data_IF_119932342102
#
_entry.id   IF_119932342102
#
_cell.length_a   1.000
_cell.length_b   1.000
_cell.length_c   1.000
_cell.angle_alpha   90.00
_cell.angle_beta   90.00
_cell.angle_gamma   90.00
#
_symmetry.space_group_name_H-M   'P 1'
#
loop_
_entity.id
_entity.type
_entity.pdbx_description
1 polymer ?
#
# COMPACT_ATOMS: atom_id res chain seq x y z
N UNK A 1 24.04 -14.33 -7.19
CA UNK A 1 22.56 -13.79 -5.69
C UNK A 1 22.25 -14.87 -5.71
N UNK A 2 21.82 -15.12 -4.33
CA UNK A 2 21.53 -16.17 -3.81
C UNK A 2 19.88 -16.99 -4.14
N UNK A 3 19.83 -17.97 -4.18
CA UNK A 3 18.08 -18.44 -4.73
C UNK A 3 16.73 -17.98 -3.14
N UNK A 4 17.68 -18.25 -2.31
CA UNK A 4 16.68 -17.96 -0.92
C UNK A 4 16.44 -16.78 -0.83
N UNK A 5 16.94 -15.73 -1.43
CA UNK A 5 16.94 -13.81 -1.52
C UNK A 5 16.02 -13.47 -2.19
N UNK A 6 16.31 -14.22 -3.94
CA UNK A 6 15.47 -13.95 -5.17
C UNK A 6 13.88 -14.44 -4.31
N UNK A 7 13.95 -15.82 -3.68
CA UNK A 7 12.54 -16.25 -3.53
C UNK A 7 11.62 -15.23 -2.36
N UNK A 8 12.79 -14.96 -1.16
CA UNK A 8 12.17 -14.01 -0.34
C UNK A 8 11.59 -12.62 -0.98
N UNK A 9 12.44 -11.94 -2.04
CA UNK A 9 11.64 -11.01 -2.57
C UNK A 9 10.61 -11.27 -3.38
N UNK A 10 10.85 -12.13 -4.04
CA UNK A 10 9.58 -12.58 -5.07
C UNK A 10 8.20 -12.71 -3.83
N UNK A 11 8.07 -13.10 -2.54
CA UNK A 11 7.45 -13.27 -1.68
C UNK A 11 6.86 -11.55 -1.51
N UNK A 12 7.88 -10.70 -1.17
CA UNK A 12 7.69 -9.87 -0.42
C UNK A 12 6.69 -9.20 -1.95
N UNK A 13 6.93 -8.57 -2.81
CA UNK A 13 6.64 -8.25 -4.27
C UNK A 13 5.05 -8.89 -4.37
N UNK A 14 4.42 -10.38 -4.25
CA UNK A 14 3.20 -10.55 -4.18
C UNK A 14 2.59 -10.58 -3.18
N UNK A 15 3.42 -10.10 -2.08
CA UNK A 15 2.72 -9.99 -0.34
C UNK A 15 1.92 -8.33 -0.73
N UNK A 16 2.72 -7.16 -1.17
CA UNK A 16 2.45 -5.79 -1.06
C UNK A 16 2.15 -6.25 -2.35
N UNK A 17 1.43 -6.55 -3.16
CA UNK A 17 0.54 -6.37 -4.63
C UNK A 17 -0.63 -7.04 -4.57
N UNK A 18 -0.67 -8.21 -3.80
CA UNK A 18 -2.10 -8.62 -3.51
C UNK A 18 -2.63 -8.08 -2.51
N UNK A 19 -2.14 -7.38 -1.28
CA UNK A 19 -2.57 -6.51 -1.06
C UNK A 19 -3.13 -5.03 -1.29
N UNK A 20 -2.04 -4.29 -2.27
CA UNK A 20 -3.07 -3.36 -2.92
C UNK A 20 -3.85 -3.76 -4.12
N UNK A 21 -3.70 -4.76 -4.62
CA UNK A 21 -4.94 -5.19 -5.56
C UNK A 21 -6.59 -5.15 -4.99
N UNK A 22 -6.31 -5.59 -3.70
CA UNK A 22 -7.55 -6.59 -2.79
C UNK A 22 -7.95 -4.58 -2.76
N UNK A 23 -7.36 -3.83 -2.28
CA UNK A 23 -7.84 -2.43 -1.91
C UNK A 23 -8.36 -1.77 -3.07
N UNK A 24 -7.57 -2.21 -4.45
CA UNK A 24 -7.71 -1.13 -5.56
C UNK A 24 -9.39 -2.10 -6.73
N UNK A 25 -8.54 -3.65 -6.34
CA UNK A 25 -9.73 -4.27 -7.25
C UNK A 25 -11.89 -3.91 -6.20
N UNK A 26 -11.55 -3.12 -5.19
CA UNK A 26 -13.27 -2.97 -5.03
C UNK A 26 -14.16 -2.31 -5.99
N UNK A 27 -15.37 -3.28 -6.32
CA UNK A 27 -16.50 -2.99 -7.18
C UNK A 27 -16.88 -0.85 -6.66
N UNK A 28 -16.91 -0.33 -7.83
CA UNK A 28 -16.98 1.12 -8.61
C UNK A 28 -18.46 0.79 -8.09
N UNK A 29 -19.40 1.42 -7.16
CA UNK A 29 -20.70 1.43 -6.47
C UNK A 29 -21.20 2.65 -7.75
N UNK A 30 -21.81 2.73 -8.54
CA UNK A 30 -22.60 3.71 -8.86
C UNK A 30 -24.04 3.86 -9.30
N UNK A 31 -24.41 4.89 -8.01
CA UNK A 31 -25.62 4.62 -7.75
C UNK A 31 -26.50 6.07 -8.65
N UNK A 32 -27.36 5.10 -9.66
CA UNK A 32 -28.30 5.70 -10.97
C UNK A 32 -29.68 6.08 -10.06
N UNK A 33 -30.03 7.26 -9.61
CA UNK A 33 -31.35 7.85 -9.08
C UNK A 33 -31.78 8.46 -10.16
N UNK A 34 -32.70 7.37 -10.79
CA UNK A 34 -33.98 8.09 -11.53
C UNK A 34 -35.13 8.56 -10.80
N UNK A 35 -35.29 9.56 -10.79
CA UNK A 35 -36.28 10.57 -10.31
C UNK A 35 -37.76 10.16 -11.06
N UNK A 36 -38.05 9.60 -12.06
CA UNK A 36 -39.42 9.57 -12.53
C UNK A 36 -40.12 8.02 -12.05
N UNK A 37 -39.48 6.86 -11.32
CA UNK A 37 -39.68 6.16 -10.32
C UNK A 37 -38.98 5.96 -9.37
N UNK A 38 -39.32 6.13 -7.91
CA UNK A 38 -39.02 5.42 -7.22
C UNK A 38 -38.19 4.11 -6.72
N UNK A 39 -37.68 3.27 -7.74
CA UNK A 39 -36.85 2.79 -7.97
C UNK A 39 -35.23 2.90 -8.00
N UNK A 40 -34.71 2.86 -6.98
CA UNK A 40 -32.72 3.08 -6.94
C UNK A 40 -32.20 1.80 -7.94
N UNK A 41 -31.67 2.20 -8.92
CA UNK A 41 -30.68 1.13 -9.65
C UNK A 41 -29.56 0.86 -9.21
N UNK A 42 -28.93 0.58 -8.65
CA UNK A 42 -27.60 0.03 -8.36
C UNK A 42 -26.92 -0.69 -8.98
N UNK A 43 -25.79 0.23 -9.69
CA UNK A 43 -24.86 -0.86 -10.67
C UNK A 43 -23.52 -0.66 -10.13
N UNK A 44 -22.98 -1.92 -9.90
CA UNK A 44 -21.69 -2.04 -9.69
C UNK A 44 -20.99 -2.55 -11.01
N UNK A 45 -19.94 -1.18 -11.09
CA UNK A 45 -18.94 -1.48 -12.19
C UNK A 45 -17.55 -1.87 -11.43
N UNK A 46 -17.23 -2.94 -12.31
CA UNK A 46 -16.09 -3.68 -11.70
C UNK A 46 -14.64 -3.08 -12.44
N UNK A 47 -14.04 -2.74 -12.21
CA UNK A 47 -12.56 -2.07 -12.53
C UNK A 47 -12.10 -3.25 -13.77
N UNK A 48 -11.62 -2.84 -14.28
CA UNK A 48 -10.62 -4.29 -15.05
C UNK A 48 -9.07 -4.88 -14.74
N UNK A 49 -9.38 -5.73 -13.94
CA UNK A 49 -8.75 -6.62 -13.29
C UNK A 49 -7.45 -6.58 -13.58
N UNK A 50 -7.23 -6.62 -15.40
CA UNK A 50 -5.49 -6.95 -16.01
C UNK A 50 -5.21 -5.27 -15.62
N UNK A 51 -5.75 -4.22 -15.50
CA UNK A 51 -5.37 -2.66 -15.32
C UNK A 51 -4.82 -3.37 -13.92
N UNK A 52 -5.53 -3.44 -12.91
CA UNK A 52 -6.18 -3.55 -11.51
C UNK A 52 -4.68 -4.02 -11.11
N UNK A 53 -4.12 -4.96 -11.40
CA UNK A 53 -3.07 -6.09 -11.58
C UNK A 53 -2.29 -5.62 -11.93
N UNK A 54 -1.82 -4.89 -12.86
CA UNK A 54 -0.21 -4.18 -13.97
C UNK A 54 -0.52 -2.77 -12.88
N UNK A 55 -0.95 -1.91 -12.58
CA UNK A 55 -1.17 -0.63 -11.45
C UNK A 55 -0.27 -0.98 -10.48
N UNK A 56 -1.40 -2.49 -9.41
CA UNK A 56 -0.95 -2.61 -8.37
C UNK A 56 0.73 -3.26 -8.13
N UNK A 57 0.92 -4.37 -9.59
CA UNK A 57 2.61 -4.66 -9.65
C UNK A 57 3.45 -3.57 -9.70
N UNK A 58 3.52 -2.40 -10.55
CA UNK A 58 4.16 -1.61 -10.92
C UNK A 58 4.33 -1.35 -9.82
N UNK A 59 3.15 0.04 -9.02
CA UNK A 59 3.32 0.36 -7.65
C UNK A 59 4.04 -0.32 -6.92
N UNK A 60 3.94 -1.59 -6.22
CA UNK A 60 4.68 -2.79 -5.31
C UNK A 60 6.32 -2.94 -5.71
N UNK A 61 7.03 -2.99 -7.18
CA UNK A 61 8.02 -2.84 -7.35
C UNK A 61 8.58 -1.76 -7.18
N UNK A 62 7.82 -0.73 -7.62
CA UNK A 62 8.70 0.98 -7.29
C UNK A 62 8.81 0.84 -5.63
N UNK A 63 7.90 0.56 -5.22
CA UNK A 63 8.32 0.55 -3.32
C UNK A 63 8.82 -0.32 -2.68
N UNK A 64 9.57 -1.48 -3.22
CA UNK A 64 10.20 -2.43 -3.02
C UNK A 64 11.47 -2.10 -3.44
N UNK A 65 11.62 -1.62 -4.24
CA UNK A 65 12.98 -1.52 -4.79
C UNK A 65 14.02 -1.12 -4.10
N UNK A 66 13.78 0.05 -3.41
CA UNK A 66 14.51 0.46 -2.19
C UNK A 66 15.00 -0.04 -1.05
N UNK A 67 14.13 -1.25 -0.82
CA UNK A 67 14.32 -2.22 0.20
C UNK A 67 15.73 -3.31 0.10
N UNK A 68 15.55 -3.24 -1.19
CA UNK A 68 16.35 -4.66 -1.56
C UNK A 68 17.75 -4.07 -2.12
N UNK A 69 17.72 -2.73 -2.72
CA UNK A 69 19.19 -2.28 -3.64
C UNK A 69 20.13 -1.77 -2.25
N UNK A 70 20.35 -2.82 -1.40
CA UNK A 70 21.21 -2.27 -0.05
C UNK A 70 22.80 -1.68 -1.02
N UNK A 71 23.67 -0.95 -0.14
CA UNK A 71 25.37 -0.57 -0.69
C UNK A 71 25.19 -0.24 -2.03
N UNK A 72 25.01 0.72 -2.71
CA UNK A 72 25.95 1.94 -3.83
C UNK A 72 25.71 3.06 -2.59
N UNK A 73 27.07 4.14 -2.97
CA UNK A 73 27.23 5.02 -2.38
C UNK A 73 26.68 6.32 -2.95
N UNK A 74 25.85 5.67 -4.00
CA UNK A 74 24.68 7.01 -4.77
C UNK A 74 23.52 7.02 -3.77
N UNK A 75 23.20 6.13 -3.59
CA UNK A 75 22.10 5.25 -3.05
C UNK A 75 21.64 6.21 -2.02
N UNK A 76 22.85 6.49 -0.99
CA UNK A 76 22.91 7.01 0.52
C UNK A 76 22.54 8.36 0.21
N UNK A 77 22.84 8.96 -1.13
CA UNK A 77 22.85 10.61 -1.37
C UNK A 77 21.61 11.11 -1.46
N UNK A 78 20.48 9.81 -2.17
CA UNK A 78 19.62 9.76 -2.31
C UNK A 78 18.16 9.81 -1.53
N UNK A 79 18.90 9.32 -0.27
CA UNK A 79 17.64 7.99 0.59
C UNK A 79 16.25 8.62 0.83
N UNK A 80 16.31 10.27 1.17
CA UNK A 80 15.31 11.14 0.98
C UNK A 80 14.06 10.85 0.00
N UNK A 81 14.82 10.83 -1.47
CA UNK A 81 13.76 10.27 -2.62
C UNK A 81 13.38 8.92 -2.43
N UNK A 82 14.36 8.03 -2.05
CA UNK A 82 13.50 6.67 -2.15
C UNK A 82 12.71 6.73 -1.55
N UNK A 83 12.71 6.99 -0.39
CA UNK A 83 11.26 7.49 0.96
C UNK A 83 9.71 7.90 0.09
N UNK A 84 9.82 8.29 -0.92
CA UNK A 84 9.02 9.07 -1.65
C UNK A 84 8.07 7.61 -2.55
N UNK A 85 9.33 6.99 -2.37
CA UNK A 85 8.05 5.55 -3.47
C UNK A 85 7.08 4.82 -3.20
N UNK A 86 7.91 4.48 -1.51
CA UNK A 86 7.01 3.60 -0.56
C UNK A 86 5.52 4.68 -0.24
N UNK A 87 5.92 6.13 -0.18
CA UNK A 87 4.62 7.12 0.43
C UNK A 87 3.87 7.01 -0.60
N UNK A 88 4.19 7.23 -2.28
CA UNK A 88 3.16 7.44 -3.09
C UNK A 88 2.10 6.02 -3.16
N UNK A 89 2.82 5.08 -2.88
CA UNK A 89 2.38 3.46 -3.08
C UNK A 89 1.01 3.75 -1.81
N UNK A 90 1.84 3.85 -0.36
CA UNK A 90 1.02 4.65 0.43
C UNK A 90 -0.76 5.25 0.24
N UNK A 91 -0.43 7.10 -0.55
CA UNK A 91 -1.09 7.62 -0.33
C UNK A 91 -2.13 6.76 -1.54
N UNK A 92 -1.82 6.31 -2.42
CA UNK A 92 -2.79 5.17 -3.29
C UNK A 92 -3.47 4.61 -2.78
N UNK A 93 -2.85 3.94 -1.84
CA UNK A 93 -3.78 2.70 -0.84
C UNK A 93 -4.64 3.43 -0.19
N UNK A 94 -4.55 4.46 1.06
CA UNK A 94 -5.39 5.39 1.68
C UNK A 94 -6.44 5.42 0.75
N UNK A 95 -6.17 6.53 -0.49
CA UNK A 95 -7.28 7.34 -1.06
C UNK A 95 -8.22 6.15 -1.79
N UNK A 96 -7.74 5.23 -2.30
CA UNK A 96 -8.92 4.48 -2.62
C UNK A 96 -9.56 3.65 -1.73
N UNK A 97 -9.33 3.50 -0.28
CA UNK A 97 -9.44 2.42 0.31
C UNK A 97 -10.59 3.34 1.15
N UNK A 98 -10.03 4.57 1.14
CA UNK A 98 -10.89 6.15 1.30
C UNK A 98 -12.23 5.66 0.84
N UNK A 99 -11.95 6.21 -0.77
CA UNK A 99 -12.93 6.24 -1.72
C UNK A 99 -14.23 4.91 -1.69
N UNK A 100 -13.44 3.78 -1.56
CA UNK A 100 -14.34 2.76 -1.72
C UNK A 100 -15.47 2.35 0.06
N UNK A 101 -14.24 3.18 0.81
CA UNK A 101 -15.27 2.80 2.02
C UNK A 101 -16.31 3.57 2.51
N UNK A 102 -16.14 4.95 1.70
CA UNK A 102 -17.26 5.77 1.61
C UNK A 102 -18.36 5.27 0.57
N UNK A 103 -18.19 4.74 -0.23
CA UNK A 103 -19.13 4.38 -1.24
C UNK A 103 -19.72 3.24 -0.78
N UNK A 104 -19.05 2.33 0.30
CA UNK A 104 -20.04 1.08 1.08
C UNK A 104 -20.76 1.73 1.78
N UNK A 105 -20.47 2.75 2.94
CA UNK A 105 -21.29 3.28 3.64
C UNK A 105 -22.83 3.86 3.28
N UNK A 106 -22.25 4.84 2.28
CA UNK A 106 -23.15 5.38 1.40
C UNK A 106 -24.01 4.49 0.73
N UNK A 107 -24.10 2.82 0.31
CA UNK A 107 -24.73 2.42 -0.01
C UNK A 107 -25.52 1.37 1.20
N UNK A 108 -25.02 1.21 2.22
CA UNK A 108 -25.38 0.49 3.50
C UNK A 108 -26.44 1.74 4.08
N UNK A 109 -26.26 2.73 3.55
CA UNK A 109 -27.37 3.86 4.64
C UNK A 109 -28.43 3.47 3.88
N UNK A 110 -28.08 3.69 2.16
CA UNK A 110 -29.40 3.71 1.77
C UNK A 110 -29.90 2.57 1.33
N UNK A 111 -29.63 0.99 1.82
CA UNK A 111 -30.13 -0.26 1.97
C UNK A 111 -30.49 -0.02 2.84
N UNK A 112 -30.57 0.40 4.32
CA UNK A 112 -31.10 -0.16 5.32
C UNK A 112 -32.22 -0.35 5.88
N UNK A 113 -32.76 0.42 4.96
CA UNK A 113 -34.29 0.42 5.37
C UNK A 113 -35.42 -0.70 4.53
N UNK A 114 -34.88 -1.31 3.75
CA UNK A 114 -35.22 -2.26 2.41
C UNK A 114 -34.82 -3.58 2.94
N UNK A 115 -33.88 -4.41 3.29
CA UNK A 115 -33.69 -5.32 3.70
C UNK A 115 -31.71 -4.92 4.10
N UNK A 116 -30.99 -5.55 5.26
CA UNK A 116 -30.15 -5.45 5.72
C UNK A 116 -29.34 -6.51 4.79
N UNK A 117 -28.57 -6.29 3.74
CA UNK A 117 -27.65 -7.51 2.98
C UNK A 117 -26.30 -7.78 4.21
N UNK A 118 -26.45 -8.81 4.44
CA UNK A 118 -25.52 -9.21 5.63
C UNK A 118 -24.28 -9.23 4.74
N UNK A 119 -24.52 -9.74 3.55
CA UNK A 119 -22.86 -9.67 2.25
C UNK A 119 -22.25 -8.24 2.53
N UNK A 120 -23.23 -7.17 2.41
CA UNK A 120 -22.52 -5.94 2.21
C UNK A 120 -21.42 -6.01 3.49
N UNK A 121 -22.17 -6.19 4.89
CA UNK A 121 -21.33 -6.30 6.09
C UNK A 121 -19.87 -6.72 6.21
N UNK A 122 -20.08 -8.25 5.76
CA UNK A 122 -18.94 -8.66 5.41
C UNK A 122 -18.00 -8.49 4.27
N UNK A 123 -18.64 -8.05 3.37
CA UNK A 123 -17.15 -7.01 2.30
C UNK A 123 -16.65 -6.21 2.91
N UNK A 124 -17.23 -5.30 3.62
CA UNK A 124 -16.87 -3.97 4.48
C UNK A 124 -15.66 -4.39 5.69
N UNK A 125 -16.26 -5.75 6.35
CA UNK A 125 -15.34 -6.45 7.15
C UNK A 125 -13.94 -6.57 7.13
N UNK A 126 -13.92 -7.32 5.64
CA UNK A 126 -12.96 -8.07 5.14
C UNK A 126 -12.21 -6.65 4.26
N UNK A 127 -12.61 -5.50 3.98
CA UNK A 127 -12.11 -4.40 3.15
C UNK A 127 -11.07 -3.78 4.54
N UNK A 128 -11.82 -3.83 5.57
CA UNK A 128 -11.22 -3.14 6.15
C UNK A 128 -10.15 -3.90 7.30
N UNK A 129 -9.92 -5.77 6.86
CA UNK A 129 -8.81 -6.15 7.01
C UNK A 129 -7.84 -5.97 6.44
N UNK A 130 -8.40 -6.29 4.93
CA UNK A 130 -6.81 -5.80 4.13
C UNK A 130 -6.53 -4.20 4.37
N UNK A 131 -7.03 -3.35 4.84
CA UNK A 131 -6.39 -2.15 5.02
C UNK A 131 -5.86 -2.16 5.97
N UNK A 132 -6.18 -3.01 7.21
CA UNK A 132 -5.21 -3.12 8.38
C UNK A 132 -3.72 -3.62 7.89
N UNK A 133 -3.96 -4.93 6.79
CA UNK A 133 -2.46 -5.29 6.74
C UNK A 133 -1.92 -4.31 5.81
N UNK A 134 -2.24 -3.60 4.78
CA UNK A 134 -1.62 -2.64 4.02
C UNK A 134 -1.05 -1.80 5.62
N UNK A 135 -1.52 -1.22 6.47
CA UNK A 135 -0.79 -0.10 7.30
C UNK A 135 0.17 -1.10 8.17
N UNK A 136 0.02 -2.12 8.44
CA UNK A 136 1.08 -3.15 8.81
C UNK A 136 2.40 -3.02 8.65
N UNK A 137 1.93 -3.17 6.92
CA UNK A 137 3.08 -3.11 6.19
C UNK A 137 4.06 -1.65 5.93
N UNK A 138 2.87 -0.09 6.04
CA UNK A 138 3.86 0.65 5.81
C UNK A 138 4.14 0.69 7.21
N UNK A 139 3.83 0.85 8.60
CA UNK A 139 4.81 0.96 9.84
C UNK A 139 5.82 -0.32 9.32
N UNK A 140 5.75 -1.52 8.82
CA UNK A 140 7.07 -1.42 8.71
C UNK A 140 8.21 -1.40 7.88
N UNK A 141 7.81 -0.17 6.46
CA UNK A 141 8.27 0.24 6.16
C UNK A 141 9.15 1.87 6.83
N UNK A 142 8.56 2.49 7.71
CA UNK A 142 8.69 3.19 8.25
C UNK A 142 9.48 2.75 9.00
N UNK A 143 9.18 1.70 10.27
CA UNK A 143 10.67 1.22 11.01
C UNK A 143 12.02 0.71 10.57
N UNK A 144 11.93 0.00 9.22
CA UNK A 144 12.87 0.07 8.34
C UNK A 144 13.73 1.18 8.02
N UNK A 145 12.65 2.09 7.73
CA UNK A 145 13.69 3.60 7.37
C UNK A 145 14.06 4.01 8.59
N UNK A 146 13.25 3.99 9.61
CA UNK A 146 14.11 4.89 10.94
C UNK A 146 15.55 3.79 11.06
N UNK A 147 15.22 2.48 11.21
CA UNK A 147 16.43 1.42 11.58
C UNK A 147 18.00 1.90 10.89
N UNK A 148 17.43 2.03 9.01
CA UNK A 148 18.67 2.40 8.23
C UNK A 148 19.07 4.13 8.33
N UNK A 149 18.20 4.85 8.77
CA UNK A 149 18.70 6.34 9.11
C UNK A 149 20.05 6.10 10.64
N UNK A 150 19.51 5.77 11.78
CA UNK A 150 20.18 5.44 12.78
C UNK A 150 21.74 4.68 12.52
N UNK A 151 21.55 3.98 11.64
CA UNK A 151 22.77 3.49 11.33
C UNK A 151 23.67 4.05 10.36
N UNK A 152 23.33 4.44 10.04
CA UNK A 152 23.73 6.11 8.65
C UNK A 152 24.55 6.49 9.75
N UNK A 153 23.68 7.51 10.56
CA UNK A 153 24.25 8.16 11.39
C UNK A 153 25.53 7.84 12.16
N UNK A 154 25.78 6.33 12.61
CA UNK A 154 26.45 5.76 13.51
C UNK A 154 27.61 5.54 12.73
N UNK A 155 27.33 5.27 11.65
CA UNK A 155 28.70 5.12 10.68
C UNK A 155 29.03 6.65 10.39
N UNK A 156 28.79 7.59 10.33
CA UNK A 156 29.59 9.00 10.26
C UNK A 156 30.32 9.34 11.60
N UNK A 157 29.64 8.96 12.56
CA UNK A 157 29.98 9.31 13.94
C UNK A 157 31.36 8.62 14.09
N UNK A 158 31.45 7.22 13.95
CA UNK A 158 32.50 6.08 13.53
C UNK A 158 34.16 6.71 12.32
N UNK A 159 33.41 7.02 11.35
CA UNK A 159 34.58 7.62 10.79
C UNK A 159 35.09 8.66 10.86
N UNK A 160 34.38 10.04 11.47
CA UNK A 160 35.07 10.79 11.90
C UNK A 160 35.72 10.27 13.59
N UNK A 161 35.86 9.68 14.28
CA UNK A 161 36.40 9.37 15.66
C UNK A 161 37.79 8.81 14.75
N UNK A 162 37.41 7.47 13.97
CA UNK A 162 38.83 7.22 13.00
C UNK A 162 39.41 8.18 12.52
N UNK A 163 39.32 9.10 12.31
CA UNK A 163 39.95 10.47 11.31
C UNK A 163 40.76 11.11 12.30
N UNK A 164 40.17 11.96 13.44
CA UNK A 164 41.02 12.23 14.75
C UNK A 164 41.57 11.68 16.00
N UNK A 165 41.43 10.08 15.71
CA UNK A 165 42.47 9.09 16.32
C UNK A 165 43.89 8.78 16.09
N UNK A 166 44.60 9.62 15.67
CA UNK A 166 46.07 9.25 15.56
C UNK A 166 46.50 8.29 15.78
N UNK A 167 46.80 7.21 14.99
CA UNK A 167 47.54 5.37 15.15
C UNK A 167 48.66 5.78 15.78
N UNK A 168 48.88 5.47 16.63
CA UNK A 168 50.07 5.21 17.76
C UNK A 168 50.70 3.93 17.72
#
# INVERSE_FOLDING_TARGET
MDLAKLMNFAYRILYITVTLAAVIASPRITINLRVSSLKQNINFDYPELMQTVMVSTALSLLAAVPLEFNAKPLVRRHLKMWFIMPLVWSAVCCLMFLQNLLLMFMALYNTWDIQPEGWLTLRMLLYVCFFIFALELMFHWKVVYDLKMDTEIESHINDDYRRFSPVV
#
